data_IF_764476467985
#
_entry.id   IF_764476467985
#
_cell.length_a   1.000
_cell.length_b   1.000
_cell.length_c   1.000
_cell.angle_alpha   90.00
_cell.angle_beta   90.00
_cell.angle_gamma   90.00
#
_symmetry.space_group_name_H-M   'P 1'
#
loop_
_entity.id
_entity.type
_entity.pdbx_description
1 polymer ?
#
# COMPACT_ATOMS: atom_id res chain seq x y z
N UNK A 1 -22.23 11.20 12.01
CA UNK A 1 -20.70 10.88 12.17
C UNK A 1 -20.11 11.32 13.22
N UNK A 2 -19.03 9.77 13.61
CA UNK A 2 -17.98 10.29 14.03
C UNK A 2 -16.59 10.14 13.63
N UNK A 3 -15.86 11.31 13.22
CA UNK A 3 -14.07 11.59 13.04
C UNK A 3 -13.47 10.43 13.72
N UNK A 4 -12.42 9.32 13.13
CA UNK A 4 -11.95 8.58 13.54
C UNK A 4 -12.71 7.62 15.08
N UNK A 5 -13.69 7.69 14.79
CA UNK A 5 -14.35 6.73 15.89
C UNK A 5 -13.92 5.41 15.74
N UNK A 6 -13.51 5.06 16.78
CA UNK A 6 -12.55 3.26 17.16
C UNK A 6 -13.83 2.20 16.87
N UNK A 7 -14.65 2.54 17.50
CA UNK A 7 -15.83 1.47 16.92
C UNK A 7 -16.18 0.58 15.23
N UNK A 8 -15.89 2.01 15.18
CA UNK A 8 -16.83 2.28 13.48
C UNK A 8 -15.70 1.48 12.36
N UNK A 9 -14.35 1.77 13.46
CA UNK A 9 -13.21 1.37 12.18
C UNK A 9 -12.96 -0.21 12.90
N UNK A 10 -13.20 -0.68 14.26
CA UNK A 10 -13.10 -1.89 14.34
C UNK A 10 -13.87 -2.66 13.35
N UNK A 11 -15.65 -2.15 13.19
CA UNK A 11 -16.52 -3.02 12.72
C UNK A 11 -16.21 -3.11 11.14
N UNK A 12 -15.44 -1.87 10.84
CA UNK A 12 -14.61 -2.09 9.17
C UNK A 12 -13.93 -3.45 8.87
N UNK A 13 -13.34 -3.80 9.93
CA UNK A 13 -12.24 -4.56 9.55
C UNK A 13 -12.11 -6.43 10.88
N UNK A 14 -13.14 -6.75 10.28
CA UNK A 14 -13.46 -7.90 11.10
C UNK A 14 -12.61 -9.13 11.21
N UNK A 15 -11.76 -9.35 10.11
CA UNK A 15 -10.98 -10.50 9.63
C UNK A 15 -10.30 -9.79 10.12
N UNK A 16 -9.34 -8.74 10.92
CA UNK A 16 -8.17 -8.76 11.49
C UNK A 16 -8.20 -9.59 13.14
N UNK A 17 -7.20 -9.98 13.39
CA UNK A 17 -7.61 -10.86 14.97
C UNK A 17 -6.06 -10.31 15.62
N UNK A 18 -5.30 -9.32 15.50
CA UNK A 18 -3.81 -8.99 16.02
C UNK A 18 -4.40 -7.86 16.31
N UNK A 19 -2.84 -7.23 17.17
CA UNK A 19 -3.24 -6.28 17.44
C UNK A 19 -3.49 -4.78 17.19
N UNK A 20 -4.13 -3.97 17.91
CA UNK A 20 -4.96 -2.47 16.87
C UNK A 20 -4.23 -1.59 18.02
N UNK A 21 -4.20 -0.27 17.02
CA UNK A 21 -3.71 1.18 17.18
C UNK A 21 -4.77 1.86 18.33
N UNK A 22 -3.97 2.84 18.70
CA UNK A 22 -5.49 2.82 20.24
C UNK A 22 -6.78 3.72 19.13
N UNK A 23 -6.75 3.94 18.19
CA UNK A 23 -7.74 4.20 17.42
C UNK A 23 -8.88 3.25 16.58
N UNK A 24 -7.98 2.17 16.68
CA UNK A 24 -8.73 1.13 16.76
C UNK A 24 -8.76 -0.06 15.00
N UNK A 25 -7.74 0.81 14.28
CA UNK A 25 -7.13 0.25 13.36
C UNK A 25 -6.25 -0.83 13.36
N UNK A 26 -6.34 -1.73 12.85
CA UNK A 26 -5.11 -2.95 12.52
C UNK A 26 -3.92 -2.53 12.13
N UNK A 27 -3.17 -3.13 13.86
CA UNK A 27 -1.52 -2.87 13.66
C UNK A 27 -0.66 -4.05 13.18
N UNK A 28 -0.70 -4.14 11.90
CA UNK A 28 0.45 -5.14 10.68
C UNK A 28 1.94 -5.07 11.81
N UNK A 29 2.06 -5.92 12.21
CA UNK A 29 3.71 -5.83 12.53
C UNK A 29 4.46 -5.39 11.56
N UNK A 30 5.71 -4.74 12.09
CA UNK A 30 6.34 -3.68 11.59
C UNK A 30 7.54 -4.94 10.44
N UNK A 31 7.54 -6.27 11.07
CA UNK A 31 8.62 -6.92 9.67
C UNK A 31 7.87 -7.39 8.78
N UNK A 32 6.64 -7.02 8.47
CA UNK A 32 5.57 -7.11 7.23
C UNK A 32 6.47 -6.10 6.40
N UNK A 33 5.94 -4.80 7.37
CA UNK A 33 6.19 -3.66 6.41
C UNK A 33 7.77 -3.42 5.89
N UNK A 34 8.65 -3.98 6.50
CA UNK A 34 9.77 -4.25 6.27
C UNK A 34 10.34 -4.92 5.35
N UNK A 35 9.72 -6.08 5.21
CA UNK A 35 10.01 -6.91 4.31
C UNK A 35 9.57 -6.92 2.48
N UNK A 36 8.37 -5.90 2.93
CA UNK A 36 7.53 -5.00 1.47
C UNK A 36 8.89 -4.35 0.63
N UNK A 37 9.46 -3.59 1.46
CA UNK A 37 10.59 -2.99 0.95
C UNK A 37 11.50 -3.49 0.25
N UNK A 38 11.92 -4.71 0.37
CA UNK A 38 12.65 -6.24 -0.52
C UNK A 38 12.43 -6.00 -1.53
N UNK A 39 11.14 -6.02 -1.98
CA UNK A 39 10.16 -6.86 -3.20
C UNK A 39 9.60 -5.85 -4.46
N UNK A 40 9.11 -6.16 -5.38
CA UNK A 40 8.54 -5.95 -6.59
C UNK A 40 6.96 -5.29 -6.58
N UNK A 41 6.33 -4.56 -7.09
CA UNK A 41 5.36 -3.69 -7.48
C UNK A 41 4.16 -5.55 -7.95
N UNK A 42 5.01 -6.81 -8.87
CA UNK A 42 4.76 -7.64 -9.15
C UNK A 42 4.08 -8.49 -8.54
N UNK A 43 5.49 -8.80 -7.71
CA UNK A 43 5.42 -9.67 -6.76
C UNK A 43 4.42 -9.73 -5.24
N UNK A 44 4.25 -7.89 -5.38
CA UNK A 44 3.17 -7.89 -4.01
C UNK A 44 2.10 -7.87 -4.50
N UNK A 45 1.45 -7.58 -5.52
CA UNK A 45 0.29 -7.08 -6.41
C UNK A 45 -0.46 -8.99 -7.13
N UNK A 46 0.57 -9.89 -7.08
CA UNK A 46 -0.01 -11.28 -7.74
C UNK A 46 -0.65 -11.92 -6.42
N UNK A 47 -0.39 -12.08 -5.11
CA UNK A 47 -0.82 -12.76 -4.29
C UNK A 47 -2.53 -12.22 -3.85
N UNK A 48 -2.18 -10.84 -3.61
CA UNK A 48 -3.33 -10.02 -3.82
C UNK A 48 -4.75 -10.25 -4.82
N UNK A 49 -4.25 -10.48 -6.16
CA UNK A 49 -5.00 -10.90 -6.99
C UNK A 49 -5.63 -12.17 -7.29
N UNK A 50 -4.49 -13.24 -7.23
CA UNK A 50 -5.25 -14.24 -6.94
C UNK A 50 -6.21 -14.65 -5.80
N UNK A 51 -5.99 -14.02 -5.04
CA UNK A 51 -7.34 -14.14 -3.45
C UNK A 51 -8.13 -13.41 -4.31
N UNK A 52 -8.70 -12.83 -5.53
CA UNK A 52 -9.55 -11.96 -6.10
C UNK A 52 -9.85 -10.46 -5.75
N UNK A 53 -9.13 -10.11 -4.96
CA UNK A 53 -8.55 -8.41 -5.01
C UNK A 53 -8.26 -8.09 -5.68
N UNK A 54 -9.15 -7.88 -7.02
CA UNK A 54 -8.36 -7.36 -8.38
C UNK A 54 -8.68 -5.70 -8.41
N UNK A 55 -9.30 -5.26 -7.30
CA UNK A 55 -9.07 -3.58 -7.30
C UNK A 55 -8.74 -3.15 -6.53
N UNK A 56 -7.14 -3.05 -6.08
CA UNK A 56 -6.33 -2.62 -5.13
C UNK A 56 -5.38 -1.88 -5.77
N UNK A 57 -4.80 -1.67 -6.79
CA UNK A 57 -3.87 -1.12 -7.55
C UNK A 57 -4.34 0.04 -7.83
N UNK A 58 -3.38 1.20 -8.36
CA UNK A 58 -3.99 2.51 -8.82
C UNK A 58 -2.65 3.00 -9.65
N UNK A 59 -2.39 3.47 -10.60
CA UNK A 59 -1.50 3.53 -11.41
C UNK A 59 -1.35 3.71 -12.31
N UNK A 60 -0.55 3.60 -13.80
CA UNK A 60 -0.19 3.80 -15.47
C UNK A 60 -1.29 4.71 -15.63
N UNK A 61 -1.33 4.47 -17.02
CA UNK A 61 -2.30 5.76 -17.79
C UNK A 61 -3.41 5.77 -17.32
N UNK A 62 -4.66 5.20 -16.60
CA UNK A 62 -5.39 5.37 -16.44
C UNK A 62 -5.75 6.07 -15.29
N UNK A 63 -4.88 5.86 -14.61
CA UNK A 63 -4.69 6.41 -12.68
C UNK A 63 -3.85 6.92 -12.72
N UNK A 64 -2.66 7.78 -13.23
CA UNK A 64 -1.53 8.20 -13.24
C UNK A 64 -1.31 8.72 -11.84
N UNK A 65 -0.52 8.46 -11.24
CA UNK A 65 0.03 9.13 -9.88
C UNK A 65 1.24 9.36 -10.16
N UNK A 66 1.87 10.72 -9.93
CA UNK A 66 3.63 11.38 -9.55
C UNK A 66 4.23 11.12 -8.38
N UNK A 67 5.13 10.60 -8.38
CA UNK A 67 6.07 10.04 -7.13
C UNK A 67 6.97 11.54 -6.78
N UNK A 68 7.03 11.96 -5.31
CA UNK A 68 7.55 13.42 -4.81
C UNK A 68 9.05 12.81 -5.24
N UNK A 69 9.20 12.05 -5.20
CA UNK A 69 10.87 11.33 -5.57
C UNK A 69 10.83 9.78 -6.64
N UNK A 70 11.80 10.55 -7.77
CA UNK A 70 11.99 9.36 -8.72
C UNK A 70 13.04 8.57 -8.63
N UNK A 71 12.91 8.43 -7.32
CA UNK A 71 14.55 7.30 -7.18
C UNK A 71 14.39 6.26 -6.91
N UNK A 72 13.61 5.56 -6.94
CA UNK A 72 13.51 4.11 -6.56
C UNK A 72 12.78 3.85 -5.41
N UNK A 73 12.56 4.43 -4.04
CA UNK A 73 12.14 4.63 -2.85
C UNK A 73 11.05 4.46 -3.01
N UNK A 74 10.50 3.74 -2.19
CA UNK A 74 9.30 2.82 -1.82
C UNK A 74 8.34 3.57 -0.62
N UNK A 75 7.34 3.71 -0.63
CA UNK A 75 5.98 3.67 0.05
C UNK A 75 5.38 2.98 1.40
N UNK A 76 5.98 2.63 2.19
CA UNK A 76 5.22 1.28 3.04
C UNK A 76 4.58 1.94 4.29
N UNK A 77 3.42 1.35 4.15
CA UNK A 77 2.98 1.93 5.98
C UNK A 77 1.51 1.51 5.85
N UNK A 78 1.07 2.06 7.44
CA UNK A 78 -0.28 1.84 7.57
C UNK A 78 -1.45 2.81 6.96
N UNK A 79 -2.26 2.69 6.28
CA UNK A 79 -3.31 3.81 6.05
C UNK A 79 -4.21 4.07 7.22
N UNK A 80 -3.90 5.50 6.71
CA UNK A 80 -4.83 6.41 7.70
C UNK A 80 -5.86 7.15 6.55
N UNK A 81 -7.07 7.10 6.15
CA UNK A 81 -7.69 7.28 5.02
C UNK A 81 -8.60 8.50 5.83
N UNK A 82 -8.80 9.31 4.62
CA UNK A 82 -9.54 10.50 4.81
C UNK A 82 -10.26 10.83 3.37
N UNK A 83 -11.21 10.84 3.25
CA UNK A 83 -11.76 11.80 2.28
C UNK A 83 -12.67 12.89 2.14
N UNK A 84 -12.84 13.47 1.19
CA UNK A 84 -13.22 15.23 1.13
C UNK A 84 -14.56 15.21 0.01
N UNK A 85 -15.22 16.41 -0.08
CA UNK A 85 -15.63 17.10 -0.72
C UNK A 85 -15.99 18.32 -1.16
N UNK A 86 -16.57 18.86 -2.68
CA UNK A 86 -16.64 20.05 -2.82
C UNK A 86 -16.97 21.25 -1.14
N UNK A 87 -17.10 22.28 -0.74
CA UNK A 87 -17.43 22.79 0.48
C UNK A 87 -19.17 23.46 0.08
N UNK A 88 -19.43 22.94 1.24
CA UNK A 88 -21.13 23.13 1.67
C UNK A 88 -21.18 23.91 2.79
N UNK A 89 -21.71 25.39 2.86
CA UNK A 89 -21.26 25.81 4.33
C UNK A 89 -21.72 25.57 5.66
N UNK A 90 -23.00 24.47 5.63
CA UNK A 90 -23.67 24.36 6.31
C UNK A 90 -23.46 23.07 6.73
N UNK A 91 -22.67 21.63 5.76
CA UNK A 91 -21.66 21.14 6.25
C UNK A 91 -20.99 21.22 6.80
N UNK A 92 -19.53 22.58 6.25
CA UNK A 92 -18.71 23.19 6.72
C UNK A 92 -18.77 23.03 8.56
N UNK A 93 -19.63 23.99 8.74
CA UNK A 93 -19.55 24.32 9.87
C UNK A 93 -20.16 23.73 11.15
N UNK A 94 -20.80 22.62 10.69
CA UNK A 94 -21.49 21.29 11.75
C UNK A 94 -20.25 20.53 11.75
N UNK A 95 -19.25 19.89 10.50
CA UNK A 95 -17.83 19.60 10.90
C UNK A 95 -17.10 20.25 11.39
N UNK A 96 -16.39 21.88 11.53
CA UNK A 96 -15.79 22.11 12.18
C UNK A 96 -16.28 22.42 13.77
N UNK A 97 -17.62 22.78 14.29
CA UNK A 97 -18.10 22.54 15.32
C UNK A 97 -18.02 21.24 16.21
N UNK A 98 -18.01 20.20 15.19
CA UNK A 98 -17.96 18.64 16.01
C UNK A 98 -16.44 18.46 16.19
N UNK A 99 -15.09 18.97 15.24
CA UNK A 99 -13.89 18.79 15.37
C UNK A 99 -13.14 19.68 16.57
N UNK A 100 -13.78 21.13 16.83
CA UNK A 100 -14.02 21.87 18.34
C UNK A 100 -14.52 20.79 19.12
N UNK A 101 -15.44 20.47 19.31
CA UNK A 101 -15.97 20.02 20.25
C UNK A 101 -14.77 18.21 20.64
N UNK A 102 -13.99 18.20 19.46
CA UNK A 102 -13.06 17.15 19.61
C UNK A 102 -11.94 17.68 20.17
N UNK A 103 -11.42 18.51 20.53
CA UNK A 103 -10.41 19.23 20.61
C UNK A 103 -9.22 19.52 19.12
N UNK A 104 -9.70 19.84 18.20
CA UNK A 104 -9.01 19.45 17.31
C UNK A 104 -9.03 20.98 16.62
N UNK A 105 -7.58 21.00 16.24
CA UNK A 105 -7.07 22.95 15.88
C UNK A 105 -6.61 22.78 14.56
N UNK A 106 -7.03 24.15 13.70
CA UNK A 106 -6.85 24.25 12.38
C UNK A 106 -7.65 23.52 11.43
N UNK A 107 -7.26 23.32 10.11
CA UNK A 107 -8.05 22.84 8.91
C UNK A 107 -7.99 21.30 8.59
N UNK A 108 -8.78 20.72 8.43
CA UNK A 108 -9.10 19.32 8.39
C UNK A 108 -7.77 18.46 7.61
N UNK A 109 -7.17 18.76 6.93
CA UNK A 109 -5.59 18.14 7.03
C UNK A 109 -4.83 17.75 8.18
N UNK A 110 -4.40 19.01 9.00
CA UNK A 110 -4.33 19.45 9.77
C UNK A 110 -4.81 18.76 11.03
N UNK A 111 -5.63 18.12 10.72
CA UNK A 111 -6.65 17.22 11.90
C UNK A 111 -5.98 15.71 12.09
N UNK A 112 -5.85 15.55 10.67
CA UNK A 112 -5.30 14.31 10.17
C UNK A 112 -3.52 13.71 10.53
N UNK A 113 -3.32 14.89 10.15
CA UNK A 113 -1.70 14.92 10.07
C UNK A 113 -1.10 14.85 11.51
N UNK A 114 -2.28 15.47 12.52
CA UNK A 114 -1.35 15.48 13.90
C UNK A 114 -1.85 14.45 14.96
N UNK A 115 -2.12 13.50 14.20
CA UNK A 115 -3.10 12.45 14.96
C UNK A 115 -2.09 11.29 14.39
N UNK A 116 -1.61 11.22 13.52
CA UNK A 116 -0.92 10.10 13.02
C UNK A 116 0.20 9.59 13.95
N UNK A 117 0.61 8.12 13.91
CA UNK A 117 1.39 7.31 14.42
C UNK A 117 2.76 6.38 13.75
N UNK A 118 3.86 6.53 14.57
CA UNK A 118 4.55 6.11 13.31
C UNK A 118 4.33 4.87 12.17
N UNK A 119 5.05 4.66 11.60
CA UNK A 119 4.76 4.00 10.23
C UNK A 119 3.20 3.95 9.14
N UNK A 120 2.31 5.02 9.81
CA UNK A 120 1.70 5.87 8.98
C UNK A 120 1.58 5.86 7.97
N UNK A 121 0.70 5.93 6.82
CA UNK A 121 0.71 6.48 5.52
C UNK A 121 -0.93 7.17 5.41
N UNK A 122 -0.78 8.40 4.95
CA UNK A 122 -2.19 9.19 4.56
C UNK A 122 -2.70 8.82 3.54
N UNK A 123 -4.12 8.19 3.37
CA UNK A 123 -4.54 7.82 1.97
C UNK A 123 -5.74 8.92 1.87
N UNK A 124 -5.34 9.72 0.69
CA UNK A 124 -6.53 11.16 0.57
C UNK A 124 -7.33 11.09 -0.57
N UNK A 125 -8.36 10.79 -0.44
CA UNK A 125 -9.24 10.88 -1.63
C UNK A 125 -10.27 13.10 -1.91
N UNK A 126 -9.09 13.76 -2.29
CA UNK A 126 -9.98 15.32 -2.53
C UNK A 126 -10.52 15.01 -4.22
N UNK A 127 -11.42 13.82 -4.33
CA UNK A 127 -12.07 14.17 -5.07
C UNK A 127 -11.27 14.23 -6.74
N UNK A 128 -10.00 14.03 -7.20
CA UNK A 128 -9.02 14.84 -7.67
C UNK A 128 -9.24 15.98 -8.02
N UNK A 129 -9.16 16.61 -6.88
CA UNK A 129 -9.00 18.17 -6.68
C UNK A 129 -7.88 18.89 -7.23
N UNK A 130 -7.41 19.05 -7.99
CA UNK A 130 -5.83 20.12 -7.77
C UNK A 130 -6.00 21.70 -7.88
N UNK A 131 -6.46 22.39 -8.54
CA UNK A 131 -6.84 23.72 -7.82
C UNK A 131 -7.26 23.92 -6.39
N UNK A 132 -6.62 24.88 -5.60
CA UNK A 132 -7.00 25.22 -3.85
C UNK A 132 -7.11 23.46 -3.55
N UNK A 133 -6.58 22.73 -3.77
CA UNK A 133 -6.95 21.22 -3.78
C UNK A 133 -5.58 20.83 -2.81
N UNK A 134 -4.83 21.63 -2.40
CA UNK A 134 -2.77 21.06 -2.42
C UNK A 134 -3.24 21.11 -0.98
N UNK A 135 -3.17 19.40 -0.03
CA UNK A 135 -3.58 18.82 0.92
C UNK A 135 -2.22 18.85 1.67
N UNK A 136 -1.24 18.73 0.99
CA UNK A 136 0.29 18.83 1.40
C UNK A 136 0.99 20.30 0.86
N UNK A 137 1.79 20.23 1.72
CA UNK A 137 3.00 21.06 1.23
C UNK A 137 4.23 21.59 2.29
N UNK A 138 5.60 22.14 2.47
CA UNK A 138 6.16 21.83 3.35
C UNK A 138 6.25 21.45 4.44
N UNK A 139 5.56 22.11 5.21
CA UNK A 139 5.13 22.23 6.54
C UNK A 139 4.33 20.90 6.95
N UNK A 140 3.54 20.86 6.12
CA UNK A 140 2.90 19.67 6.71
C UNK A 140 3.80 18.01 6.67
N UNK A 141 4.18 18.28 5.06
CA UNK A 141 5.34 17.12 5.22
C UNK A 141 6.36 16.98 6.72
N UNK A 142 6.92 18.14 6.95
CA UNK A 142 7.52 17.87 7.83
C UNK A 142 6.83 17.42 9.13
N UNK A 143 5.49 17.45 9.60
CA UNK A 143 4.78 17.29 10.50
C UNK A 143 4.74 15.44 10.07
N UNK A 144 4.51 15.13 9.33
CA UNK A 144 4.04 14.43 8.54
C UNK A 144 5.38 13.23 8.57
N UNK A 145 6.49 13.43 8.38
CA UNK A 145 7.60 12.76 8.78
C UNK A 145 8.02 12.60 10.28
N UNK A 146 8.03 13.76 10.74
CA UNK A 146 8.19 13.84 12.45
C UNK A 146 7.56 12.71 13.20
N UNK A 147 6.27 12.95 12.60
CA UNK A 147 4.88 11.58 13.18
C UNK A 147 5.39 10.10 12.92
N UNK A 148 5.40 9.95 11.43
CA UNK A 148 5.40 8.44 10.85
C UNK A 148 7.10 7.90 10.99
N UNK A 149 7.84 8.57 10.85
CA UNK A 149 9.30 8.19 10.46
C UNK A 149 9.37 7.89 9.16
N UNK A 150 8.85 6.82 8.50
CA UNK A 150 8.94 6.31 7.31
C UNK A 150 7.99 6.31 6.79
N UNK A 151 7.13 7.01 6.78
CA UNK A 151 5.41 6.89 6.41
C UNK A 151 5.24 7.96 4.86
N UNK A 152 4.56 8.24 4.66
CA UNK A 152 4.12 9.01 3.63
C UNK A 152 3.04 9.83 3.22
N UNK A 153 2.39 9.54 1.98
CA UNK A 153 1.26 10.14 1.71
C UNK A 153 0.93 9.91 0.35
N UNK A 154 -0.51 9.81 -0.01
CA UNK A 154 -1.37 8.99 -1.47
C UNK A 154 -2.24 10.22 -1.48
N UNK A 155 -2.19 10.72 -2.31
CA UNK A 155 -3.39 12.12 -2.24
C UNK A 155 -3.87 11.80 -4.08
N UNK A 156 -5.57 11.67 -3.72
CA UNK A 156 -5.88 11.37 -4.72
C UNK A 156 -6.49 13.11 -5.24
N UNK A 157 -5.20 14.29 -5.34
CA UNK A 157 -5.59 15.36 -5.63
C UNK A 157 -4.21 16.20 -5.43
N UNK A 158 -4.28 17.45 -4.88
CA UNK A 158 -2.94 18.06 -4.95
C UNK A 158 -2.06 18.36 -4.36
N UNK A 159 -0.96 18.85 -4.39
CA UNK A 159 0.52 19.10 -3.82
C UNK A 159 0.76 20.63 -4.29
N UNK A 160 1.35 20.87 -3.02
CA UNK A 160 2.34 22.73 -3.58
C UNK A 160 3.71 22.44 -2.45
N UNK A 161 4.90 23.35 -2.75
CA UNK A 161 5.73 23.77 -1.68
C UNK A 161 6.89 22.27 -2.58
N UNK A 162 6.64 21.79 -3.67
CA UNK A 162 7.51 20.39 -4.33
C UNK A 162 9.10 20.56 -3.58
N UNK A 163 9.23 21.26 -3.93
CA UNK A 163 10.79 21.63 -3.36
C UNK A 163 11.23 21.73 -2.43
N UNK A 164 10.30 22.19 -1.54
CA UNK A 164 10.54 22.04 0.07
C UNK A 164 10.25 20.29 0.72
N UNK A 165 9.07 20.63 -0.16
CA UNK A 165 8.71 18.68 0.40
C UNK A 165 9.80 17.90 0.23
N UNK A 166 10.77 17.95 -1.15
CA UNK A 166 11.66 16.87 -2.02
C UNK A 166 12.55 16.86 -0.51
N UNK A 167 12.89 18.08 0.22
CA UNK A 167 14.16 18.23 1.68
C UNK A 167 13.91 17.79 3.15
N UNK A 168 12.67 17.06 2.96
CA UNK A 168 12.35 16.15 3.64
C UNK A 168 12.43 15.00 3.65
N UNK A 169 13.73 14.28 4.64
CA UNK A 169 13.90 12.90 4.25
C UNK A 169 13.02 11.52 4.41
N UNK A 170 13.21 10.76 3.97
CA UNK A 170 12.40 9.28 4.78
C UNK A 170 11.41 9.56 4.24
N UNK A 171 10.47 10.44 3.26
CA UNK A 171 8.98 10.55 3.22
C UNK A 171 9.10 10.36 1.05
N UNK A 172 7.94 9.61 1.20
CA UNK A 172 7.72 9.01 -0.50
C UNK A 172 6.19 9.91 -0.15
N UNK A 173 5.86 10.35 -1.55
CA UNK A 173 4.61 10.78 -1.60
C UNK A 173 3.65 10.55 -2.78
N UNK A 174 2.48 10.04 -2.99
CA UNK A 174 2.23 10.08 -4.63
C UNK A 174 0.93 11.09 -4.65
N UNK A 175 0.81 11.98 -5.60
CA UNK A 175 -0.13 12.81 -6.27
C UNK A 175 -0.42 13.10 -7.17
N UNK A 176 -1.76 13.68 -8.03
CA UNK A 176 -2.14 13.92 -8.80
C UNK A 176 -1.60 14.77 -9.27
N UNK A 177 -1.59 16.49 -9.09
CA UNK A 177 -1.11 17.41 -9.84
C UNK A 177 -0.70 18.61 -8.66
N UNK A 178 -0.14 19.59 -9.44
CA UNK A 178 0.61 20.47 -8.37
C UNK A 178 -0.21 21.96 -8.83
N UNK A 179 -0.42 22.64 -7.92
CA UNK A 179 -1.20 24.00 -7.78
C UNK A 179 -0.31 24.61 -6.34
N UNK A 180 -0.21 26.07 -6.88
CA UNK A 180 0.70 26.45 -5.36
C UNK A 180 -0.33 27.48 -4.62
N UNK A 181 -1.81 27.33 -4.76
CA UNK A 181 -2.31 27.77 -4.08
C UNK A 181 -2.50 27.00 -2.69
N UNK A 182 -3.16 27.46 -1.71
CA UNK A 182 -3.60 27.07 -0.46
C UNK A 182 -4.82 26.12 -0.36
N UNK A 183 -4.76 24.89 0.36
CA UNK A 183 -5.88 24.44 0.29
C UNK A 183 -7.62 25.28 0.38
N UNK A 184 -8.55 24.86 -0.03
CA UNK A 184 -9.83 25.52 0.17
C UNK A 184 -10.54 25.35 -0.41
N UNK A 185 -11.95 25.70 -0.07
CA UNK A 185 -13.43 25.13 -0.75
C UNK A 185 -13.58 23.75 -1.04
N UNK A 186 -13.50 23.24 0.29
CA UNK A 186 -13.30 21.80 0.82
C UNK A 186 -13.76 21.37 1.84
N UNK A 187 -14.76 20.31 2.30
CA UNK A 187 -15.32 19.43 3.78
C UNK A 187 -14.71 18.05 3.55
N UNK A 188 -14.27 18.17 5.00
CA UNK A 188 -14.04 16.32 5.31
C UNK A 188 -15.23 15.67 5.38
N UNK A 189 -15.14 15.19 4.78
CA UNK A 189 -16.34 13.98 4.70
C UNK A 189 -16.22 12.47 5.77
N UNK A 190 -14.69 12.17 5.57
CA UNK A 190 -14.77 10.81 6.70
C UNK A 190 -13.46 11.18 7.25
N UNK A 191 -13.17 10.21 8.09
CA UNK A 191 -11.74 10.06 9.01
C UNK A 191 -11.32 8.40 9.18
N UNK A 192 -10.91 7.42 8.74
CA UNK A 192 -10.87 6.50 8.65
C UNK A 192 -11.94 5.65 8.84
N UNK A 193 -12.51 5.62 7.38
CA UNK A 193 -13.68 5.62 7.15
C UNK A 193 -13.18 4.41 5.92
N UNK A 194 -14.48 4.15 5.25
CA UNK A 194 -13.92 3.11 3.54
C UNK A 194 -13.60 4.39 2.73
N UNK A 195 -12.29 4.14 1.83
CA UNK A 195 -12.08 5.15 1.05
C UNK A 195 -11.98 4.70 -0.54
N UNK A 196 -12.63 5.38 -1.44
CA UNK A 196 -12.14 5.58 -2.89
C UNK A 196 -10.92 6.10 -3.76
N UNK A 197 -9.84 5.33 -3.39
CA UNK A 197 -8.77 6.08 -4.08
C UNK A 197 -8.30 6.08 -5.69
N UNK A 198 -8.67 6.59 -6.38
CA UNK A 198 -8.19 6.25 -8.45
C UNK A 198 -9.12 5.19 -8.68
N UNK A 199 -10.25 4.48 -7.90
CA UNK A 199 -10.67 3.11 -8.37
C UNK A 199 -10.78 2.10 -7.59
N UNK A 200 -9.37 2.45 -6.54
CA UNK A 200 -9.15 0.94 -5.60
C UNK A 200 -9.72 1.14 -4.42
N UNK A 201 -10.11 0.34 -3.29
CA UNK A 201 -10.53 0.34 -2.08
C UNK A 201 -9.50 0.43 -1.03
N UNK A 202 -9.58 1.23 -0.35
CA UNK A 202 -8.83 1.18 0.75
C UNK A 202 -9.17 1.44 1.96
N UNK A 203 -9.22 0.56 3.21
CA UNK A 203 -9.84 0.59 4.58
C UNK A 203 -8.59 1.03 5.52
N UNK A 204 -9.35 1.90 6.64
CA UNK A 204 -7.90 2.15 7.66
C UNK A 204 -7.47 1.01 8.46
N UNK A 205 -5.97 0.90 8.39
CA UNK A 205 -4.90 -0.24 8.51
C UNK A 205 -4.89 -0.66 7.67
N UNK A 206 -5.14 -0.54 6.25
CA UNK A 206 -4.34 -1.56 5.35
C UNK A 206 -3.19 -0.67 4.92
N UNK A 207 -2.40 -1.83 4.36
CA UNK A 207 -0.98 -1.59 4.25
C UNK A 207 -0.65 -1.24 2.99
N UNK A 208 -0.15 0.03 2.51
CA UNK A 208 0.06 1.14 1.40
C UNK A 208 1.66 0.52 1.19
N UNK A 209 1.17 0.45 -0.11
CA UNK A 209 2.67 -0.06 -0.97
C UNK A 209 2.63 0.18 -1.99
N UNK A 210 3.41 1.41 -2.09
CA UNK A 210 4.03 2.70 -3.28
C UNK A 210 5.48 2.18 -4.16
N UNK A 211 5.57 1.73 -5.22
CA UNK A 211 6.23 1.05 -5.92
C UNK A 211 6.12 1.52 -7.74
N UNK A 212 6.24 2.67 -8.49
CA UNK A 212 5.33 2.94 -9.36
C UNK A 212 4.33 3.06 -9.95
N UNK A 213 3.44 2.72 -8.70
CA UNK A 213 2.01 2.86 -8.49
C UNK A 213 1.46 3.06 -6.80
N UNK A 214 -0.04 2.43 -6.69
CA UNK A 214 0.14 2.46 -5.47
C UNK A 214 -0.50 1.13 -4.92
N UNK A 215 -0.52 0.10 -4.47
CA UNK A 215 -1.50 -0.95 -4.23
C UNK A 215 -1.78 -0.98 -2.56
N UNK A 216 -3.15 -1.26 -1.88
CA UNK A 216 -3.29 -1.79 -1.03
C UNK A 216 -3.49 -2.66 -0.70
N UNK A 217 -3.09 -3.66 0.48
CA UNK A 217 -2.76 -4.62 0.81
C UNK A 217 -4.03 -5.00 1.77
N UNK A 218 -5.12 -5.87 2.11
CA UNK A 218 -5.96 -6.01 3.03
C UNK A 218 -5.14 -6.31 4.34
N UNK A 219 -5.15 -5.65 5.36
CA UNK A 219 -4.71 -5.87 6.79
C UNK A 219 -4.28 -7.86 7.16
N UNK A 220 -5.55 -8.13 7.05
CA UNK A 220 -5.75 -9.46 7.59
C UNK A 220 -4.85 -10.67 6.80
N UNK A 221 -4.11 -9.87 4.97
CA UNK A 221 -3.71 -11.05 4.53
C UNK A 221 -2.36 -10.47 4.01
N UNK A 222 -1.99 -9.51 5.01
CA UNK A 222 -0.36 -9.12 4.41
C UNK A 222 0.72 -9.88 4.88
N UNK A 223 0.32 -11.17 5.97
CA UNK A 223 0.77 -12.34 5.81
C UNK A 223 1.04 -13.39 5.06
N UNK A 224 0.03 -13.39 3.99
CA UNK A 224 0.52 -14.31 3.48
C UNK A 224 1.02 -13.41 2.36
N UNK A 225 0.14 -12.33 1.68
CA UNK A 225 0.84 -11.40 0.85
C UNK A 225 2.93 -11.49 0.67
N UNK A 226 3.10 -11.32 2.04
CA UNK A 226 4.58 -11.36 2.12
C UNK A 226 5.24 -12.61 1.50
N UNK A 227 4.33 -13.63 2.55
CA UNK A 227 4.80 -14.93 2.14
C UNK A 227 4.86 -15.44 0.66
N UNK A 228 4.12 -15.15 -0.18
CA UNK A 228 3.60 -15.27 -1.76
C UNK A 228 4.81 -14.28 -2.57
N UNK A 229 4.95 -12.79 -2.05
CA UNK A 229 5.64 -12.13 -2.96
C UNK A 229 7.73 -12.93 -2.03
N UNK A 230 7.63 -12.97 -1.24
CA UNK A 230 8.66 -14.18 -1.19
C UNK A 230 9.26 -15.23 -2.22
N UNK A 231 8.46 -15.92 -2.31
CA UNK A 231 8.17 -17.24 -3.30
C UNK A 231 7.96 -16.61 -4.72
N UNK A 232 7.57 -15.72 -4.77
CA UNK A 232 7.97 -15.19 -6.63
C UNK A 232 8.70 -14.32 -6.78
N UNK A 233 9.77 -13.90 -5.55
CA UNK A 233 11.01 -13.19 -5.65
C UNK A 233 11.88 -14.50 -5.60
N UNK A 234 12.17 -15.60 -4.91
CA UNK A 234 13.24 -16.67 -4.89
C UNK A 234 13.17 -17.65 -6.51
N UNK A 235 11.49 -17.49 -6.61
CA UNK A 235 11.93 -18.34 -8.05
C UNK A 235 11.66 -17.65 -9.11
N UNK A 236 12.09 -16.40 -9.31
CA UNK A 236 12.46 -15.51 -10.33
C UNK A 236 13.83 -15.88 -10.37
N UNK A 237 14.86 -15.35 -9.43
CA UNK A 237 16.36 -15.13 -8.98
C UNK A 237 16.85 -17.01 -9.33
N UNK A 238 15.80 -17.62 -8.96
CA UNK A 238 16.46 -19.06 -9.67
C UNK A 238 16.07 -19.56 -11.19
N UNK A 239 15.02 -18.70 -11.97
CA UNK A 239 13.88 -19.09 -12.96
C UNK A 239 15.25 -17.96 -14.00
N UNK A 240 16.11 -17.31 -13.29
CA UNK A 240 16.76 -16.21 -14.08
C UNK A 240 17.86 -16.71 -14.49
N UNK A 241 18.77 -17.54 -13.94
CA UNK A 241 19.86 -17.92 -13.58
C UNK A 241 19.84 -18.59 -14.34
N UNK A 242 18.80 -20.51 -14.41
CA UNK A 242 18.45 -21.64 -14.99
C UNK A 242 18.20 -20.88 -16.74
N UNK A 243 17.71 -20.04 -16.94
CA UNK A 243 17.59 -19.63 -18.24
C UNK A 243 19.12 -19.28 -18.60
N UNK A 244 19.59 -18.28 -18.13
CA UNK A 244 21.06 -18.10 -18.35
C UNK A 244 22.08 -18.89 -18.54
N UNK A 245 21.77 -20.12 -17.67
CA UNK A 245 22.20 -21.50 -17.94
C UNK A 245 21.48 -22.33 -19.21
N UNK A 246 20.52 -22.36 -19.88
CA UNK A 246 20.48 -22.72 -20.41
C UNK A 246 19.64 -24.35 -20.29
N UNK A 247 19.58 -24.61 -18.96
CA UNK A 247 18.61 -25.43 -18.47
C UNK A 247 17.05 -25.70 -18.68
N UNK A 248 16.70 -24.52 -18.36
CA UNK A 248 14.93 -24.18 -18.40
C UNK A 248 14.74 -22.89 -19.62
N UNK A 249 13.73 -23.16 -20.40
CA UNK A 249 13.07 -22.13 -21.37
C UNK A 249 12.37 -21.29 -20.57
N UNK A 250 12.33 -20.15 -21.48
CA UNK A 250 11.06 -19.67 -20.27
C UNK A 250 9.77 -19.52 -20.38
N UNK A 251 8.96 -20.49 -21.51
CA UNK A 251 7.75 -21.26 -21.35
C UNK A 251 8.14 -22.33 -20.09
N UNK A 252 8.57 -22.56 -19.76
CA UNK A 252 9.00 -23.42 -18.59
C UNK A 252 8.92 -22.38 -16.95
N UNK A 253 9.64 -21.48 -17.33
CA UNK A 253 9.85 -20.61 -15.86
C UNK A 253 8.75 -19.86 -15.82
N UNK A 254 7.80 -19.41 -16.64
CA UNK A 254 6.93 -18.40 -16.48
C UNK A 254 5.40 -19.23 -16.56
N UNK A 255 5.51 -20.60 -15.78
CA UNK A 255 4.27 -21.20 -15.34
C UNK A 255 3.73 -20.62 -14.06
N UNK A 256 2.60 -20.76 -13.88
CA UNK A 256 2.24 -20.91 -12.76
C UNK A 256 2.35 -22.08 -11.79
N UNK A 257 2.48 -22.91 -12.36
CA UNK A 257 3.20 -24.52 -12.18
C UNK A 257 3.75 -24.97 -12.25
N UNK A 258 5.34 -25.24 -11.68
CA UNK A 258 6.38 -25.40 -11.44
C UNK A 258 6.09 -27.38 -11.70
N UNK A 259 7.25 -28.25 -12.60
CA UNK A 259 7.42 -29.53 -12.17
C UNK A 259 8.22 -30.14 -10.59
N UNK A 260 7.84 -30.94 -10.18
CA UNK A 260 8.54 -31.59 -8.65
C UNK A 260 9.66 -31.46 -9.35
N UNK A 261 10.88 -32.05 -10.28
CA UNK A 261 12.09 -31.65 -10.38
C UNK A 261 12.33 -30.30 -10.70
N UNK A 262 11.47 -29.09 -11.21
CA UNK A 262 12.29 -27.62 -11.38
C UNK A 262 12.01 -27.67 -9.58
N UNK A 263 11.10 -28.11 -8.50
CA UNK A 263 10.77 -27.90 -7.05
C UNK A 263 11.90 -28.02 -6.73
N UNK A 264 12.12 -29.14 -7.18
CA UNK A 264 13.80 -30.33 -6.28
C UNK A 264 15.17 -29.68 -6.45
N UNK A 265 15.04 -28.97 -7.85
CA UNK A 265 16.27 -28.19 -7.81
C UNK A 265 16.30 -26.54 -7.29
N UNK A 266 14.97 -26.04 -7.50
CA UNK A 266 15.05 -24.77 -6.39
C UNK A 266 15.35 -24.47 -5.25
N UNK A 267 14.47 -25.81 -4.18
CA UNK A 267 15.09 -26.04 -3.31
C UNK A 267 16.61 -26.66 -2.94
N UNK A 268 16.82 -27.36 -3.52
CA UNK A 268 18.55 -27.38 -3.52
C UNK A 268 19.21 -25.89 -3.95
N UNK A 269 19.11 -25.34 -4.78
CA UNK A 269 19.55 -23.73 -5.13
C UNK A 269 19.37 -22.80 -3.50
N UNK A 270 17.99 -23.29 -3.00
CA UNK A 270 18.15 -22.28 -1.95
C UNK A 270 18.93 -22.50 -0.47
N UNK A 271 18.91 -24.17 -0.56
CA UNK A 271 19.91 -24.25 0.28
C UNK A 271 21.03 -23.98 0.70
N UNK A 272 22.08 -23.78 -0.90
CA UNK A 272 23.33 -24.15 -1.50
C UNK A 272 23.12 -22.63 -1.46
N UNK A 273 22.30 -21.76 -2.48
CA UNK A 273 23.09 -20.54 -3.03
C UNK A 273 22.73 -19.57 -1.76
N UNK A 274 24.19 -17.88 -1.70
CA UNK A 274 23.34 -17.40 -0.43
C UNK A 274 22.11 -16.43 -0.56
N UNK A 275 22.27 -16.10 -2.13
CA UNK A 275 20.55 -15.55 -2.58
C UNK A 275 19.49 -15.88 -1.71
N UNK A 276 19.81 -17.21 -1.27
CA UNK A 276 18.37 -18.13 -1.22
C UNK A 276 18.25 -18.37 0.71
N UNK A 277 19.15 -17.72 1.46
CA UNK A 277 19.59 -18.19 2.90
C UNK A 277 18.22 -17.24 3.62
N UNK A 278 17.32 -16.32 3.15
CA UNK A 278 16.49 -16.16 3.58
C UNK A 278 14.93 -16.30 3.23
N UNK A 279 14.88 -17.64 2.77
CA UNK A 279 14.40 -18.13 1.93
C UNK A 279 14.32 -19.56 2.10
N UNK A 280 14.93 -20.07 3.54
CA UNK A 280 15.19 -21.96 3.40
C UNK A 280 13.95 -21.82 4.29
N UNK A 281 13.10 -21.41 4.99
CA UNK A 281 11.92 -21.41 5.73
C UNK A 281 10.61 -21.68 4.98
N UNK A 282 10.55 -21.67 3.68
CA UNK A 282 9.26 -21.06 3.38
C UNK A 282 9.09 -22.20 3.11
N UNK A 283 7.69 -22.76 3.36
CA UNK A 283 7.11 -24.12 3.09
C UNK A 283 6.79 -23.88 1.54
N UNK A 284 6.85 -25.01 0.78
CA UNK A 284 6.45 -25.42 -0.78
C UNK A 284 5.62 -26.82 -0.71
N UNK A 285 5.01 -26.79 0.53
CA UNK A 285 4.04 -28.44 0.68
C UNK A 285 3.05 -27.89 -0.59
N UNK A 286 2.18 -26.78 -0.65
CA UNK A 286 1.46 -26.17 -1.77
C UNK A 286 1.79 -26.22 -3.12
N UNK A 287 2.83 -25.86 -3.36
CA UNK A 287 3.73 -25.92 -4.63
C UNK A 287 3.98 -27.47 -5.61
N UNK A 288 4.29 -27.97 -4.31
CA UNK A 288 4.63 -29.97 -4.58
C UNK A 288 3.14 -30.56 -5.05
N UNK A 289 2.34 -30.19 -3.88
CA UNK A 289 0.71 -30.43 -4.65
C UNK A 289 0.07 -29.90 -5.57
N UNK A 290 0.48 -28.71 -6.01
CA UNK A 290 0.01 -28.53 -7.13
C UNK A 290 0.44 -29.47 -8.72
N UNK A 291 2.29 -29.39 -8.51
CA UNK A 291 2.65 -30.09 -9.06
C UNK A 291 2.50 -31.83 -9.54
N UNK A 292 2.22 -32.18 -8.65
CA UNK A 292 1.84 -33.41 -8.37
C UNK A 292 -0.04 -34.13 -9.08
N UNK A 293 -0.39 -32.94 -8.74
CA UNK A 293 -2.33 -32.81 -8.89
C UNK A 293 -2.95 -31.99 -10.01
N UNK A 294 -1.82 -31.31 -10.49
CA UNK A 294 -2.06 -30.15 -11.28
C UNK A 294 -3.09 -29.20 -10.95
N UNK A 295 -2.92 -27.95 -11.47
CA UNK A 295 -3.64 -26.86 -11.12
C UNK A 295 -4.67 -26.79 -11.71
N UNK A 296 -5.54 -26.71 -11.03
CA UNK A 296 -6.98 -26.53 -11.68
C UNK A 296 -7.19 -25.03 -12.27
N UNK A 297 -6.51 -23.86 -11.30
CA UNK A 297 -6.64 -22.56 -12.13
C UNK A 297 -5.30 -22.11 -13.19
N UNK A 298 -4.99 -23.29 -13.54
CA UNK A 298 -3.68 -22.95 -14.72
C UNK A 298 -4.37 -22.55 -15.80
N UNK A 299 -4.34 -21.38 -16.52
CA UNK A 299 -4.71 -20.98 -17.71
C UNK A 299 -3.79 -21.24 -18.80
N UNK A 300 -2.78 -21.67 -18.48
CA UNK A 300 -1.75 -21.12 -19.73
C UNK A 300 -1.87 -22.38 -20.36
N UNK A 301 -2.30 -23.67 -19.94
CA UNK A 301 -2.39 -24.66 -20.38
C UNK A 301 -3.49 -24.65 -22.14
N UNK A 302 -4.22 -23.17 -22.52
CA UNK A 302 -5.27 -23.26 -22.77
C UNK A 302 -5.06 -21.67 -24.13
N UNK A 303 -3.40 -21.87 -24.27
CA UNK A 303 -3.22 -21.10 -25.81
C UNK A 303 -2.00 -21.28 -26.72
#
# INVERSE_FOLDING_TARGET
MNFNDRESIIALTPLWKGERLPDGRPKVEDKYLDALYGMTLEEVWKPIFVLGYEHQFVGGGLAPLTPLHDDGRKLVGRAVTCTYCPTRPDLHDVQFARGAEDGLQGNYNQWVIDRLYERDVVVCDMYDKIYKGTFLGGNLTTALQKRTKTGGAVIWGGVRDVEQMKKVPDVQVYYRGIDPTPIREFVMKDWNDITNFGGAVCLPGDVVFGAGGVLFIPSHLVADVVEGAAKTHVKDDFGFEMICQGKFTTAQIDRNTWTEEMLDMLVEWIQTDPRGEEYRDLDWSQEYDLARNGDPNDTQTAL
#
